data_IF_089164999449
#
_entry.id   IF_089164999449
#
_cell.length_a   1.000
_cell.length_b   1.000
_cell.length_c   1.000
_cell.angle_alpha   90.00
_cell.angle_beta   90.00
_cell.angle_gamma   90.00
#
_symmetry.space_group_name_H-M   'P 1'
#
loop_
_entity.id
_entity.type
_entity.pdbx_description
1 polymer ?
#
# COMPACT_ATOMS: atom_id res chain seq x y z
N UNK A 1 -2.84 13.56 -5.16
CA UNK A 1 -1.91 12.72 -5.91
C UNK A 1 -2.08 12.23 -7.13
N UNK A 2 -1.56 12.54 -8.43
CA UNK A 2 -1.55 12.90 -10.25
C UNK A 2 -1.02 11.71 -10.65
N UNK A 3 -2.31 11.01 -11.89
CA UNK A 3 -1.78 10.36 -12.25
C UNK A 3 -1.15 11.04 -13.77
N UNK A 4 -0.37 9.92 -14.10
CA UNK A 4 1.02 10.52 -14.88
C UNK A 4 0.55 9.21 -16.35
N UNK A 5 -0.14 9.98 -17.36
CA UNK A 5 -0.56 9.18 -18.32
C UNK A 5 0.84 8.37 -19.14
N UNK A 6 1.10 7.29 -19.35
CA UNK A 6 2.25 6.13 -20.58
C UNK A 6 2.01 6.72 -21.78
N UNK A 7 2.92 7.12 -22.43
CA UNK A 7 2.81 6.98 -23.62
C UNK A 7 3.01 5.71 -24.31
N UNK A 8 2.19 5.12 -24.80
CA UNK A 8 2.24 3.78 -25.05
C UNK A 8 3.08 2.99 -26.38
N UNK A 9 2.72 4.61 -27.22
CA UNK A 9 3.84 3.86 -28.54
C UNK A 9 5.20 3.75 -28.33
N UNK A 10 6.15 4.79 -27.12
CA UNK A 10 7.13 4.96 -26.95
C UNK A 10 7.45 4.30 -25.80
N UNK A 11 6.50 2.94 -25.16
CA UNK A 11 7.18 2.42 -23.83
C UNK A 11 7.28 1.02 -24.42
N UNK A 12 8.68 1.03 -23.91
CA UNK A 12 9.18 -0.40 -24.41
C UNK A 12 8.68 -1.81 -23.67
N UNK A 13 7.69 -1.68 -22.94
CA UNK A 13 7.10 -3.32 -22.34
C UNK A 13 5.74 -3.25 -23.60
N UNK A 14 4.98 -2.25 -24.11
CA UNK A 14 3.90 -2.22 -24.51
C UNK A 14 3.08 -3.70 -25.22
N UNK A 15 4.21 -4.60 -26.14
CA UNK A 15 3.96 -5.80 -26.33
C UNK A 15 3.58 -6.80 -25.18
N UNK A 16 4.57 -6.59 -24.11
CA UNK A 16 4.54 -7.16 -23.08
C UNK A 16 3.54 -6.91 -22.36
N UNK A 17 3.28 -6.03 -22.38
CA UNK A 17 1.95 -5.26 -21.53
C UNK A 17 0.57 -5.90 -22.33
N UNK A 18 0.51 -5.54 -23.41
CA UNK A 18 -0.90 -6.32 -24.20
C UNK A 18 -0.97 -7.86 -23.89
N UNK A 19 0.35 -8.54 -24.32
CA UNK A 19 -0.17 -9.72 -24.37
C UNK A 19 -0.72 -10.86 -22.63
N UNK A 20 0.03 -10.45 -21.76
CA UNK A 20 -0.30 -9.92 -19.91
C UNK A 20 -1.38 -9.27 -19.80
N UNK A 21 -2.20 -8.22 -20.52
CA UNK A 21 -3.10 -7.85 -19.88
C UNK A 21 -4.42 -8.28 -21.35
N UNK A 22 -4.23 -9.17 -22.12
CA UNK A 22 -5.65 -9.19 -23.04
C UNK A 22 -5.38 -10.26 -23.42
N UNK A 23 -4.42 -10.72 -23.82
CA UNK A 23 -4.35 -12.21 -24.51
C UNK A 23 -4.50 -13.75 -23.24
N UNK A 24 -3.41 -13.24 -22.33
CA UNK A 24 -2.80 -14.19 -21.49
C UNK A 24 -3.17 -13.26 -19.90
N UNK A 25 -4.30 -12.93 -19.67
CA UNK A 25 -4.60 -12.61 -18.41
C UNK A 25 -3.69 -13.72 -17.05
N UNK A 26 -3.13 -13.09 -16.61
CA UNK A 26 -1.83 -14.14 -15.12
C UNK A 26 -1.65 -13.35 -14.33
N UNK A 27 -1.92 -13.84 -13.17
CA UNK A 27 -0.86 -13.10 -11.74
C UNK A 27 -0.07 -13.70 -11.40
N UNK A 28 1.30 -14.17 -10.71
CA UNK A 28 2.19 -14.65 -9.78
C UNK A 28 2.12 -14.29 -8.45
N UNK A 29 2.40 -15.26 -7.62
CA UNK A 29 2.82 -14.80 -5.82
C UNK A 29 4.04 -15.94 -5.48
N UNK A 30 4.83 -15.06 -4.71
CA UNK A 30 5.95 -15.66 -3.69
C UNK A 30 5.92 -15.13 -2.34
N UNK A 31 6.32 -16.32 -1.66
CA UNK A 31 6.82 -15.87 -0.30
C UNK A 31 7.96 -16.40 0.18
N UNK A 32 9.00 -15.38 0.72
CA UNK A 32 10.18 -15.27 1.33
C UNK A 32 10.03 -15.27 2.51
N UNK A 33 10.91 -15.42 3.53
CA UNK A 33 11.01 -15.61 4.46
C UNK A 33 12.28 -14.45 4.69
N UNK A 34 11.98 -13.41 5.48
CA UNK A 34 12.87 -12.10 5.72
C UNK A 34 13.25 -12.23 6.77
N UNK A 35 14.81 -11.60 7.43
CA UNK A 35 15.61 -11.99 8.45
C UNK A 35 15.08 -10.35 9.04
N UNK A 36 13.94 -10.19 9.77
CA UNK A 36 13.76 -8.96 10.50
C UNK A 36 14.50 -8.84 12.12
N UNK A 37 15.55 -9.86 12.48
CA UNK A 37 16.54 -9.67 13.18
C UNK A 37 17.00 -8.10 14.11
N UNK A 38 17.57 -7.18 12.81
CA UNK A 38 18.19 -6.23 13.22
C UNK A 38 17.12 -5.10 13.68
N UNK A 39 15.78 -5.29 12.48
CA UNK A 39 14.82 -4.30 12.42
C UNK A 39 13.91 -4.23 13.90
N UNK A 40 13.81 -5.08 14.21
CA UNK A 40 12.79 -5.61 15.27
C UNK A 40 13.65 -5.37 16.66
N UNK A 41 15.32 -5.78 16.70
CA UNK A 41 16.01 -4.69 17.92
C UNK A 41 15.82 -4.11 17.58
N UNK A 42 15.65 -2.60 16.78
CA UNK A 42 15.57 -1.30 16.69
C UNK A 42 14.15 -0.66 16.67
N UNK A 43 13.21 -1.56 16.37
CA UNK A 43 12.11 -0.92 17.02
C UNK A 43 11.95 -1.42 18.49
N UNK A 44 12.41 -2.41 19.25
CA UNK A 44 11.81 -2.36 19.97
C UNK A 44 13.00 -1.14 21.26
N UNK A 45 14.17 -1.33 20.84
CA UNK A 45 15.00 0.28 21.03
C UNK A 45 14.46 1.15 21.42
N UNK A 46 13.54 1.34 20.38
CA UNK A 46 13.20 2.92 19.95
C UNK A 46 11.64 2.94 20.25
N UNK A 47 11.50 2.03 21.09
CA UNK A 47 9.53 1.55 21.46
C UNK A 47 8.61 2.31 20.51
N UNK A 48 8.88 1.79 19.59
CA UNK A 48 7.87 1.93 18.22
C UNK A 48 6.98 1.02 17.85
N UNK A 49 5.71 1.04 17.52
CA UNK A 49 5.37 -0.06 16.49
C UNK A 49 5.62 -0.56 15.55
N UNK A 50 5.59 -2.13 15.55
CA UNK A 50 5.97 -3.22 14.75
C UNK A 50 5.36 -2.99 13.39
N UNK A 51 4.40 -2.76 13.11
CA UNK A 51 3.59 -2.65 12.25
C UNK A 51 3.33 -1.48 11.26
N UNK A 52 3.25 -0.52 11.86
CA UNK A 52 3.48 0.82 11.01
C UNK A 52 4.76 1.04 10.39
N UNK A 53 6.09 0.57 10.91
CA UNK A 53 7.65 0.31 10.66
C UNK A 53 7.77 -0.22 9.09
N UNK A 54 6.98 -1.90 9.54
CA UNK A 54 7.08 -2.37 8.56
C UNK A 54 6.49 -1.99 7.13
N UNK A 55 5.11 -1.27 7.05
CA UNK A 55 3.94 -0.68 6.65
C UNK A 55 5.03 0.78 5.77
N UNK A 56 5.94 1.11 6.45
CA UNK A 56 6.39 2.60 6.25
C UNK A 56 7.32 1.78 4.94
N UNK A 57 8.15 0.60 5.09
CA UNK A 57 9.17 -0.10 4.46
C UNK A 57 8.58 -0.31 3.26
N UNK A 58 7.30 -0.92 3.09
CA UNK A 58 6.85 -1.79 1.99
C UNK A 58 6.60 -0.24 1.04
N UNK A 59 5.74 0.54 2.01
CA UNK A 59 5.76 1.66 1.47
C UNK A 59 6.52 2.92 0.36
N UNK A 60 7.62 2.75 1.06
CA UNK A 60 8.86 3.38 0.61
C UNK A 60 9.67 2.59 -1.05
N UNK A 61 9.21 1.20 -0.74
CA UNK A 61 9.85 0.68 -1.92
C UNK A 61 8.79 0.51 -3.42
N UNK A 62 7.44 0.58 -3.13
CA UNK A 62 6.30 0.25 -4.05
C UNK A 62 6.06 2.44 -4.39
N UNK A 63 6.41 2.96 -3.31
CA UNK A 63 6.69 4.83 -3.79
C UNK A 63 7.75 4.90 -4.82
N UNK A 64 8.80 4.22 -4.54
CA UNK A 64 9.96 4.09 -5.49
C UNK A 64 9.89 3.47 -6.95
N UNK A 65 9.18 2.60 -7.10
CA UNK A 65 8.70 2.13 -8.42
C UNK A 65 7.62 2.18 -9.12
N UNK A 66 8.07 3.05 -10.36
CA UNK A 66 6.72 3.30 -11.00
C UNK A 66 5.51 2.08 -11.43
N UNK A 67 6.00 0.56 -11.70
CA UNK A 67 5.53 -0.32 -12.10
C UNK A 67 4.40 -0.92 -11.23
N UNK A 68 5.02 -0.85 -9.73
CA UNK A 68 4.04 -0.61 -8.33
C UNK A 68 3.31 0.18 -8.30
N UNK A 69 2.85 1.45 -9.00
CA UNK A 69 1.93 2.26 -9.09
C UNK A 69 1.09 2.28 -10.44
N UNK A 70 0.95 1.12 -11.01
CA UNK A 70 0.35 1.27 -12.56
C UNK A 70 -0.90 1.53 -12.45
N UNK A 71 -2.09 2.04 -12.83
CA UNK A 71 -3.07 1.66 -13.17
C UNK A 71 -3.76 1.73 -14.45
N UNK A 72 -5.09 1.84 -14.83
CA UNK A 72 -5.65 1.97 -15.74
C UNK A 72 -6.63 3.17 -15.27
N UNK A 73 -6.82 4.31 -15.86
CA UNK A 73 -7.80 5.54 -15.35
C UNK A 73 -9.16 5.24 -16.05
N UNK A 74 -9.93 6.36 -15.58
CA UNK A 74 -11.35 6.22 -15.78
C UNK A 74 -11.97 5.83 -17.01
N UNK A 75 -10.98 6.51 -17.98
CA UNK A 75 -10.84 6.33 -19.61
C UNK A 75 -10.38 4.51 -20.26
N UNK A 76 -9.96 4.13 -19.61
CA UNK A 76 -8.81 3.00 -20.11
C UNK A 76 -7.83 3.15 -19.92
N UNK A 77 -7.25 4.58 -20.18
CA UNK A 77 -5.37 4.94 -20.45
C UNK A 77 -4.88 4.25 -19.33
N UNK A 78 -3.54 4.12 -19.52
CA UNK A 78 -2.52 3.31 -18.46
C UNK A 78 -1.45 4.63 -18.60
N UNK A 79 -1.15 4.56 -16.98
CA UNK A 79 0.02 5.53 -16.46
C UNK A 79 -0.21 4.93 -15.14
N UNK A 80 0.63 5.93 -14.21
CA UNK A 80 0.51 5.58 -12.90
C UNK A 80 0.78 6.32 -12.21
N UNK A 81 0.28 6.32 -10.79
CA UNK A 81 0.19 7.50 -9.87
C UNK A 81 1.84 7.83 -9.15
N UNK A 82 1.52 9.44 -9.31
CA UNK A 82 2.77 10.22 -8.92
C UNK A 82 3.17 9.32 -7.50
N UNK A 83 2.24 9.22 -6.22
CA UNK A 83 2.46 8.75 -5.04
C UNK A 83 1.07 8.08 -4.84
N UNK A 84 1.58 6.91 -3.91
CA UNK A 84 0.36 6.27 -3.67
C UNK A 84 0.23 5.65 -2.40
N UNK A 85 -0.68 5.71 -1.39
CA UNK A 85 -1.18 4.99 -0.06
C UNK A 85 -1.21 3.66 0.61
N UNK A 86 -0.70 2.99 1.71
CA UNK A 86 -0.78 2.01 2.21
C UNK A 86 -2.38 2.14 2.34
N UNK A 87 -3.22 0.46 1.63
CA UNK A 87 -4.45 0.45 2.60
C UNK A 87 -3.96 -0.70 3.06
N UNK A 88 -4.35 -1.03 4.21
CA UNK A 88 -4.37 -2.07 5.34
C UNK A 88 -5.67 -2.58 6.02
N UNK A 89 -5.34 -4.22 6.35
CA UNK A 89 -6.73 -4.97 7.57
C UNK A 89 -6.33 -4.05 9.10
N UNK A 90 -7.37 -3.74 9.58
CA UNK A 90 -7.28 -3.89 11.07
C UNK A 90 -8.69 -5.06 11.94
N UNK A 91 -8.08 -5.15 12.49
CA UNK A 91 -8.92 -6.81 13.05
C UNK A 91 -9.76 -6.02 13.89
N UNK A 92 -10.81 -6.37 14.48
CA UNK A 92 -11.82 -6.38 15.81
C UNK A 92 -11.97 -7.16 16.14
N UNK A 93 -11.44 -7.54 17.65
CA UNK A 93 -11.64 -8.79 17.82
C UNK A 93 -13.01 -9.14 18.64
N UNK A 94 -13.90 -8.31 18.62
CA UNK A 94 -15.04 -8.94 19.40
C UNK A 94 -16.23 -9.18 18.43
N UNK A 95 -16.29 -9.37 17.41
CA UNK A 95 -17.26 -9.71 16.60
C UNK A 95 -16.48 -10.18 15.57
N UNK A 96 -14.86 -10.56 15.69
CA UNK A 96 -14.27 -11.90 14.88
C UNK A 96 -14.30 -10.87 13.09
N UNK A 97 -14.44 -9.11 12.84
CA UNK A 97 -14.41 -9.01 11.80
C UNK A 97 -12.80 -8.22 11.38
N UNK A 98 -12.69 -7.70 10.09
CA UNK A 98 -11.60 -7.33 9.52
C UNK A 98 -12.27 -6.00 8.36
N UNK A 99 -11.68 -4.86 8.79
CA UNK A 99 -11.82 -3.74 8.23
C UNK A 99 -10.95 -3.13 7.15
N UNK A 100 -10.72 -2.03 6.43
CA UNK A 100 -9.75 -1.73 5.99
C UNK A 100 -9.44 -0.03 5.80
N UNK A 101 -8.27 0.01 6.68
CA UNK A 101 -7.88 1.35 7.40
C UNK A 101 -6.97 1.91 6.47
N UNK A 102 -6.81 3.00 5.38
CA UNK A 102 -5.50 3.48 4.83
C UNK A 102 -4.64 4.73 5.58
N UNK A 103 -3.80 4.75 5.14
CA UNK A 103 -3.18 6.46 5.52
C UNK A 103 -1.90 6.55 4.87
N UNK A 104 -2.13 8.38 5.03
CA UNK A 104 -1.97 9.07 3.62
C UNK A 104 0.02 9.02 3.89
N UNK A 105 0.65 8.29 2.82
CA UNK A 105 1.78 8.07 2.45
C UNK A 105 2.79 9.50 3.00
N UNK A 106 3.90 9.66 3.55
CA UNK A 106 4.33 10.71 3.32
C UNK A 106 6.24 10.29 3.21
N UNK A 107 7.09 10.80 2.50
CA UNK A 107 8.58 9.94 2.16
C UNK A 107 9.49 10.48 4.09
N UNK A 108 9.17 11.19 5.11
CA UNK A 108 9.41 11.59 5.97
C UNK A 108 8.95 10.23 6.85
N UNK A 109 9.46 9.45 7.63
CA UNK A 109 9.37 8.40 8.44
C UNK A 109 8.22 8.99 9.80
N UNK A 110 8.49 10.05 10.38
CA UNK A 110 8.09 10.15 11.52
C UNK A 110 6.54 11.27 10.96
N UNK A 111 6.49 11.81 9.77
CA UNK A 111 5.13 12.27 9.61
C UNK A 111 4.21 11.20 9.16
N UNK A 112 4.91 10.26 8.21
CA UNK A 112 4.37 8.79 8.15
C UNK A 112 3.65 8.38 9.50
N UNK A 113 4.61 7.95 10.18
CA UNK A 113 4.41 7.61 11.70
C UNK A 113 2.88 8.03 11.86
N UNK A 114 3.26 9.31 12.14
CA UNK A 114 1.95 10.36 12.59
C UNK A 114 0.50 10.08 12.06
N UNK A 115 0.49 9.81 11.02
CA UNK A 115 -0.16 9.97 10.06
C UNK A 115 -1.05 8.30 10.15
N UNK A 116 -0.38 7.34 10.55
CA UNK A 116 -1.04 6.31 10.97
C UNK A 116 -1.25 5.87 12.05
N UNK A 117 -1.12 6.92 13.29
CA UNK A 117 -1.08 6.82 14.72
C UNK A 117 -2.71 7.38 14.89
N UNK A 118 -2.76 8.45 13.97
CA UNK A 118 -4.10 9.46 13.96
C UNK A 118 -5.34 8.44 13.26
N UNK A 119 -5.00 7.89 12.41
CA UNK A 119 -5.50 6.68 11.25
C UNK A 119 -6.14 5.38 12.25
N UNK A 120 -5.53 5.52 13.41
CA UNK A 120 -5.84 3.98 13.91
C UNK A 120 -6.25 4.44 15.35
N UNK A 121 -6.07 5.80 15.96
CA UNK A 121 -6.89 6.04 16.90
C UNK A 121 -8.33 6.48 16.47
N UNK A 122 -8.74 7.07 15.40
CA UNK A 122 -9.98 7.03 14.68
C UNK A 122 -10.58 5.92 14.47
N UNK A 123 -10.01 4.54 14.14
CA UNK A 123 -10.98 3.39 13.23
C UNK A 123 -10.49 2.07 14.24
N UNK A 124 -9.51 2.26 14.84
CA UNK A 124 -9.15 0.54 15.83
C UNK A 124 -9.57 1.16 17.69
N UNK A 125 -9.46 2.64 17.78
CA UNK A 125 -9.60 3.09 18.90
C UNK A 125 -11.19 4.09 19.73
N UNK A 126 -11.97 4.34 18.52
CA UNK A 126 -13.33 4.94 18.55
C UNK A 126 -14.32 4.29 17.72
N UNK A 127 -15.14 4.94 17.97
CA UNK A 127 -16.75 4.22 17.64
C UNK A 127 -16.80 3.42 15.78
N UNK A 128 -15.76 3.90 15.04
CA UNK A 128 -16.00 3.37 13.70
C UNK A 128 -15.46 1.92 13.53
N UNK A 129 -16.76 1.13 13.91
CA UNK A 129 -16.52 0.04 12.92
C UNK A 129 -16.58 -0.75 11.94
N UNK A 130 -15.76 0.51 10.95
CA UNK A 130 -16.28 0.13 9.49
C UNK A 130 -15.06 0.71 8.70
N UNK A 131 -14.06 0.31 7.49
CA UNK A 131 -13.94 0.52 6.73
C UNK A 131 -13.55 2.37 6.30
N UNK A 132 -12.12 2.61 6.21
CA UNK A 132 -11.86 3.94 5.88
C UNK A 132 -11.89 4.05 4.43
N UNK A 133 -13.32 5.53 4.56
CA UNK A 133 -13.71 5.67 2.99
C UNK A 133 -12.64 5.95 1.89
N UNK A 134 -12.57 4.83 1.14
CA UNK A 134 -11.43 5.45 -0.11
C UNK A 134 -11.90 6.01 -1.42
N UNK A 135 -11.63 7.47 -1.82
CA UNK A 135 -12.13 8.29 -2.68
C UNK A 135 -11.21 8.15 -3.75
N UNK A 136 -10.07 7.67 -4.08
CA UNK A 136 -9.05 7.84 -4.96
C UNK A 136 -8.65 6.12 -5.00
N UNK A 137 -8.02 5.97 -6.40
CA UNK A 137 -7.30 4.29 -6.44
C UNK A 137 -6.10 4.18 -6.39
N UNK A 138 -5.42 5.57 -5.68
CA UNK A 138 -4.32 5.38 -5.70
C UNK A 138 -3.32 4.71 -4.51
N UNK A 139 -4.01 3.43 -4.05
CA UNK A 139 -3.40 2.55 -3.11
C UNK A 139 -2.85 0.57 -3.21
N UNK A 140 -2.30 0.57 -2.33
CA UNK A 140 -1.78 -0.93 -2.48
C UNK A 140 -2.05 -1.46 -0.95
N UNK A 141 -2.36 -2.83 -1.59
CA UNK A 141 -3.00 -3.76 -0.31
C UNK A 141 -1.85 -4.35 0.87
N UNK A 142 -1.94 -4.00 1.91
CA UNK A 142 -1.24 -4.47 2.66
C UNK A 142 -2.18 -5.56 4.02
N UNK A 143 -2.34 -6.87 4.28
CA UNK A 143 -2.32 -7.50 5.28
C UNK A 143 -1.70 -8.22 5.93
N UNK A 144 -1.68 -7.99 7.20
CA UNK A 144 -1.33 -8.86 8.29
C UNK A 144 -1.97 -10.07 8.46
N UNK A 145 -1.63 -11.43 9.20
CA UNK A 145 -2.16 -12.84 9.50
C UNK A 145 -1.17 -12.55 10.74
N UNK A 146 -1.52 -12.41 11.88
CA UNK A 146 0.01 -12.47 13.46
C UNK A 146 -0.03 -13.46 13.94
#
# INVERSE_FOLDING_TARGET
MDFIKIDKEKWQRKKVFELYSKDILCTYSMTINLDITGLKNKIEIKQLKFFPVILYGLSKFVNKYKEFRMDLNKDGELGYYDEINPIFTVFEEAQEQFYQVWTKYDDDFEVFYQNYLLDMKNYQQQEIKSSKLLLEKNVFNVSRVP
#
